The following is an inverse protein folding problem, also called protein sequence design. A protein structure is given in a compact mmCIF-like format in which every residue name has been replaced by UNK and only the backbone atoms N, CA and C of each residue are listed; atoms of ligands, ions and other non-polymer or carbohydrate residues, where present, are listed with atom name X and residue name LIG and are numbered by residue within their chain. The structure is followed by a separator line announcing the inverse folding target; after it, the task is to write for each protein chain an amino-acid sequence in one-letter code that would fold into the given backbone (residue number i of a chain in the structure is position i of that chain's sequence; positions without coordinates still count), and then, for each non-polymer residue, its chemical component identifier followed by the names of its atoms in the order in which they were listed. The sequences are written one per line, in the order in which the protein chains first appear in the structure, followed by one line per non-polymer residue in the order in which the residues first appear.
data_IF_865711756319
#
_entry.id   IF_865711756319
#
_cell.length_a   1.000
_cell.length_b   1.000
_cell.length_c   1.000
_cell.angle_alpha   90.00
_cell.angle_beta   90.00
_cell.angle_gamma   90.00
#
_symmetry.space_group_name_H-M   'P 1'
#
loop_
_entity.id
_entity.type
_entity.pdbx_description
1 polymer ?
#
# COMPACT_ATOMS: atom_id res chain seq x y z
N UNK A 1 -29.97 -14.20 31.05
CA UNK A 1 -29.35 -14.70 30.63
C UNK A 1 -29.23 -14.50 28.94
N UNK A 2 -29.81 -13.39 28.37
CA UNK A 2 -30.41 -13.25 26.70
C UNK A 2 -29.72 -12.23 26.07
N UNK A 3 -28.71 -12.21 24.87
CA UNK A 3 -28.35 -11.75 24.36
C UNK A 3 -29.15 -12.01 23.35
N UNK A 4 -30.73 -11.55 22.65
CA UNK A 4 -30.94 -10.97 21.84
C UNK A 4 -31.12 -10.46 20.99
N UNK A 5 -29.69 -10.24 20.08
CA UNK A 5 -29.65 -8.89 18.86
C UNK A 5 -30.68 -9.55 18.14
N UNK A 6 -31.05 -8.29 17.74
CA UNK A 6 -32.47 -8.76 16.35
C UNK A 6 -31.48 -8.41 15.32
N UNK A 7 -32.51 -9.51 14.04
CA UNK A 7 -32.12 -9.79 12.90
C UNK A 7 -31.49 -8.36 12.38
N UNK A 8 -31.60 -7.04 12.48
CA UNK A 8 -31.38 -5.61 12.02
C UNK A 8 -30.00 -5.82 12.35
N UNK A 9 -29.37 -5.64 13.62
CA UNK A 9 -27.92 -6.03 14.02
C UNK A 9 -27.35 -6.42 13.81
N UNK A 10 -27.53 -8.00 13.45
CA UNK A 10 -26.84 -9.15 12.60
C UNK A 10 -26.71 -8.76 11.25
N UNK A 11 -27.36 -8.26 10.63
CA UNK A 11 -27.38 -8.04 9.33
C UNK A 11 -26.09 -6.28 9.15
N UNK A 12 -26.13 -5.18 10.16
CA UNK A 12 -25.27 -4.23 10.08
C UNK A 12 -23.93 -4.39 10.16
N UNK A 13 -24.09 -5.52 11.46
CA UNK A 13 -22.51 -5.90 12.18
C UNK A 13 -21.66 -6.56 10.86
N UNK A 14 -22.39 -7.52 10.07
CA UNK A 14 -21.76 -8.66 9.34
C UNK A 14 -21.53 -7.78 7.99
N UNK A 15 -22.48 -6.66 7.30
CA UNK A 15 -21.81 -5.88 6.39
C UNK A 15 -20.65 -4.83 6.93
N UNK A 16 -21.08 -4.33 7.73
CA UNK A 16 -19.78 -3.49 8.37
C UNK A 16 -18.18 -4.46 8.99
N UNK A 17 -18.63 -5.56 9.21
CA UNK A 17 -17.19 -6.62 9.58
C UNK A 17 -16.52 -6.85 7.92
N UNK A 18 -17.58 -7.46 7.09
CA UNK A 18 -17.25 -7.39 5.43
C UNK A 18 -16.65 -6.61 4.60
N UNK A 19 -17.44 -5.76 4.52
CA UNK A 19 -16.85 -4.37 4.08
C UNK A 19 -15.67 -3.89 4.65
N UNK A 20 -15.13 -3.90 5.94
CA UNK A 20 -13.96 -3.66 6.42
C UNK A 20 -12.44 -4.73 5.77
N UNK A 21 -13.35 -6.09 5.82
CA UNK A 21 -12.44 -6.77 5.09
C UNK A 21 -12.37 -6.74 3.97
N UNK A 22 -13.08 -6.52 2.92
CA UNK A 22 -13.06 -6.05 1.40
C UNK A 22 -11.86 -4.93 1.06
N UNK A 23 -12.15 -4.41 2.05
CA UNK A 23 -11.44 -2.63 2.27
C UNK A 23 -9.74 -3.21 2.14
N UNK A 24 -9.64 -3.98 3.03
CA UNK A 24 -8.20 -4.29 3.45
C UNK A 24 -7.47 -5.23 2.38
N UNK A 25 -8.31 -6.24 1.88
CA UNK A 25 -8.02 -6.90 0.52
C UNK A 25 -8.15 -6.22 -0.79
N UNK A 26 -8.74 -5.02 -1.16
CA UNK A 26 -8.67 -4.03 -2.17
C UNK A 26 -7.46 -3.74 -2.02
N UNK A 27 -6.71 -2.68 -1.01
CA UNK A 27 -5.72 -2.29 -0.84
C UNK A 27 -4.49 -3.52 -1.34
N UNK A 28 -4.80 -4.52 -0.14
CA UNK A 28 -3.62 -5.54 -0.39
C UNK A 28 -2.86 -6.09 -1.91
N UNK A 29 -4.69 -6.09 -2.92
CA UNK A 29 -4.21 -6.91 -3.97
C UNK A 29 -4.11 -5.78 -5.04
N UNK A 30 -4.45 -4.66 -4.87
CA UNK A 30 -3.92 -3.34 -5.69
C UNK A 30 -2.30 -2.53 -5.37
N UNK A 31 -2.04 -3.18 -3.81
CA UNK A 31 -0.19 -2.72 -3.92
C UNK A 31 0.21 -4.29 -4.51
N UNK A 32 -0.17 -5.10 -4.70
CA UNK A 32 0.28 -6.53 -5.27
C UNK A 32 0.26 -6.11 -6.58
N UNK A 33 -0.65 -5.46 -7.12
CA UNK A 33 -0.72 -5.16 -8.66
C UNK A 33 0.34 -4.21 -9.14
N UNK A 34 0.82 -3.50 -8.50
CA UNK A 34 1.32 -2.11 -9.11
C UNK A 34 3.11 -2.07 -8.62
N UNK A 35 3.08 -3.08 -7.44
CA UNK A 35 4.49 -3.20 -6.63
C UNK A 35 5.27 -4.25 -7.29
N UNK A 36 4.25 -5.42 -7.85
CA UNK A 36 4.97 -6.36 -8.43
C UNK A 36 6.30 -6.88 -8.99
N UNK A 37 6.69 -5.93 -9.32
CA UNK A 37 8.31 -6.27 -9.75
C UNK A 37 9.32 -5.82 -8.41
N UNK A 38 9.16 -4.88 -7.50
CA UNK A 38 9.41 -5.00 -5.96
C UNK A 38 9.02 -6.55 -4.72
N UNK A 39 7.66 -7.18 -5.24
CA UNK A 39 7.36 -7.59 -4.32
C UNK A 39 8.01 -8.78 -3.87
N UNK A 40 8.75 -9.73 -4.21
CA UNK A 40 10.19 -10.40 -4.16
C UNK A 40 11.40 -9.84 -3.17
N UNK A 41 12.01 -8.31 -3.54
CA UNK A 41 12.75 -7.37 -2.65
C UNK A 41 13.30 -6.53 -3.70
N UNK A 42 13.55 -5.55 -3.05
CA UNK A 42 14.45 -4.14 -3.73
C UNK A 42 15.48 -4.60 -4.08
N UNK A 43 16.04 -4.21 -5.23
CA UNK A 43 17.61 -4.07 -5.87
C UNK A 43 18.40 -3.42 -4.69
N UNK A 44 19.31 -4.37 -4.46
CA UNK A 44 20.44 -4.35 -3.78
C UNK A 44 21.31 -2.94 -3.66
N UNK A 45 21.48 -2.45 -4.97
CA UNK A 45 22.26 -1.20 -5.50
C UNK A 45 21.18 0.32 -5.67
N UNK A 46 20.30 0.28 -4.96
CA UNK A 46 19.56 1.52 -4.97
C UNK A 46 20.38 2.86 -4.48
N UNK A 47 21.09 2.58 -3.59
CA UNK A 47 21.78 3.39 -2.41
C UNK A 47 21.79 5.28 -3.32
N UNK A 48 22.33 5.01 -4.28
CA UNK A 48 22.77 6.30 -4.97
C UNK A 48 21.58 6.73 -5.41
N UNK A 49 19.98 6.00 -5.70
CA UNK A 49 19.04 6.88 -5.64
C UNK A 49 18.46 7.68 -4.91
N UNK A 50 18.60 6.66 -3.66
CA UNK A 50 17.77 7.35 -2.20
C UNK A 50 18.82 8.52 -1.87
N UNK A 51 20.10 9.04 -2.22
CA UNK A 51 20.70 9.85 -1.69
C UNK A 51 19.93 11.41 -1.86
N UNK A 52 19.88 12.14 -1.06
CA UNK A 52 19.47 13.42 -0.90
C UNK A 52 19.96 14.19 -1.43
N UNK A 53 18.96 14.98 -1.95
CA UNK A 53 19.37 16.40 -3.33
C UNK A 53 20.00 15.48 -4.51
N UNK A 54 20.06 14.16 -4.19
CA UNK A 54 21.53 14.21 -5.64
C UNK A 54 20.43 14.27 -7.03
N UNK A 55 18.99 13.73 -7.57
CA UNK A 55 18.08 14.35 -8.28
C UNK A 55 17.63 15.42 -8.41
N UNK A 56 17.32 16.21 -9.58
CA UNK A 56 16.02 17.31 -9.09
C UNK A 56 14.75 16.56 -8.95
N UNK A 57 14.71 15.30 -9.70
CA UNK A 57 13.55 14.91 -9.96
C UNK A 57 14.20 13.15 -8.92
N UNK A 58 13.04 12.86 -7.47
CA UNK A 58 12.81 11.57 -7.23
C UNK A 58 12.60 10.58 -7.92
N UNK A 59 13.33 9.69 -8.49
CA UNK A 59 12.93 8.75 -8.90
C UNK A 59 13.57 8.66 -10.46
N UNK A 60 13.95 9.53 -10.98
CA UNK A 60 14.20 9.59 -12.35
C UNK A 60 15.99 9.86 -12.32
N UNK A 61 17.03 8.30 -13.18
CA UNK A 61 17.97 9.14 -12.72
C UNK A 61 18.92 9.45 -13.57
N UNK A 62 18.00 10.35 -14.55
CA UNK A 62 18.25 11.42 -16.09
C UNK A 62 18.39 12.35 -15.57
N UNK A 63 18.07 12.81 -14.03
CA UNK A 63 18.22 14.44 -13.46
C UNK A 63 19.20 14.15 -12.56
N UNK A 64 20.26 13.26 -12.38
CA UNK A 64 21.04 13.83 -11.35
C UNK A 64 21.78 15.30 -11.37
N UNK A 65 22.08 16.06 -10.02
CA UNK A 65 22.28 17.06 -10.07
C UNK A 65 23.86 17.35 -10.57
N UNK A 66 24.14 17.92 -11.28
CA UNK A 66 25.52 18.84 -11.86
C UNK A 66 25.68 19.76 -10.38
N UNK A 67 27.13 19.11 -10.38
CA UNK A 67 27.97 20.24 -8.89
C UNK A 67 28.20 21.29 -9.94
N UNK A 68 27.41 22.34 -9.90
CA UNK A 68 27.63 23.42 -10.33
C UNK A 68 29.09 24.49 -9.26
#
# INVERSE_FOLDING_TARGET
MESCSSPRGWSTFRHASFALLLFFGHIWHGARTLFIDVFGGIDPNLDAQVEFKAFQKLGDPATRRQKV
#
